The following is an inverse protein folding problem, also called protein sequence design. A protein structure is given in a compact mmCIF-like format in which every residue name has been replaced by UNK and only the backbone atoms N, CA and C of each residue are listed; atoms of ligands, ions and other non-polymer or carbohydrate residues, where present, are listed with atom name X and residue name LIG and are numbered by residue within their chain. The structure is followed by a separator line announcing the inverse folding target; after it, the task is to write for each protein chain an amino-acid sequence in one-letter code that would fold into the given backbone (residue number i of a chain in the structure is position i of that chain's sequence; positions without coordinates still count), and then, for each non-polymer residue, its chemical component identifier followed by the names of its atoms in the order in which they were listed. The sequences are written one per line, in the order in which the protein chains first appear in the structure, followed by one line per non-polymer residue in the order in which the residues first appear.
data_IF_098176002623
#
_entry.id   IF_098176002623
#
_cell.length_a   1.000
_cell.length_b   1.000
_cell.length_c   1.000
_cell.angle_alpha   90.00
_cell.angle_beta   90.00
_cell.angle_gamma   90.00
#
_symmetry.space_group_name_H-M   'P 1'
#
loop_
_entity.id
_entity.type
_entity.pdbx_description
1 polymer ?
#
# COMPACT_ATOMS: atom_id res chain seq x y z
N UNK A 1 -7.82 -9.08 9.49
CA UNK A 1 -6.84 -8.20 8.86
C UNK A 1 -6.82 -7.04 9.53
N UNK A 2 -5.44 -6.78 10.13
CA UNK A 2 -5.22 -4.87 9.84
C UNK A 2 -5.41 -4.64 9.18
N UNK A 3 -5.26 -3.17 9.08
CA UNK A 3 -5.47 -2.20 8.18
C UNK A 3 -3.85 -1.77 7.30
N UNK A 4 -3.46 -1.50 6.46
CA UNK A 4 -1.85 -1.36 6.39
C UNK A 4 -1.58 -0.11 6.94
N UNK A 5 -2.45 0.83 7.50
CA UNK A 5 -2.31 1.77 8.14
C UNK A 5 -1.65 1.69 9.62
N UNK A 6 -2.15 0.41 10.14
CA UNK A 6 -2.23 -0.29 11.24
C UNK A 6 -0.86 -1.17 11.53
N UNK A 7 -0.69 -1.51 10.20
CA UNK A 7 0.51 -2.57 10.38
C UNK A 7 2.24 -1.28 10.08
N UNK A 8 1.57 -0.62 9.11
CA UNK A 8 2.71 0.21 9.40
C UNK A 8 3.50 0.99 10.32
N UNK A 9 2.33 1.71 11.31
CA UNK A 9 2.49 2.32 12.40
C UNK A 9 3.14 1.14 13.27
N UNK A 10 2.80 0.33 13.41
CA UNK A 10 3.17 -0.56 14.52
C UNK A 10 4.02 -1.51 14.62
N UNK A 11 4.70 -1.82 13.40
CA UNK A 11 5.98 -2.61 12.71
C UNK A 11 6.77 -1.38 12.79
N UNK A 12 6.34 -0.35 11.69
CA UNK A 12 7.69 0.82 11.44
C UNK A 12 7.48 1.86 12.01
N UNK A 13 6.71 2.30 13.36
CA UNK A 13 6.53 2.90 14.17
C UNK A 13 6.56 4.41 13.51
N UNK A 14 5.59 4.31 12.33
CA UNK A 14 5.31 5.72 11.41
C UNK A 14 4.19 6.41 12.40
N UNK A 15 4.11 7.30 12.31
CA UNK A 15 2.42 7.97 12.87
C UNK A 15 1.72 8.18 11.58
N UNK A 16 0.36 8.28 11.72
CA UNK A 16 -0.69 8.21 11.06
C UNK A 16 -0.55 8.79 10.11
N UNK A 17 -0.10 10.34 9.81
CA UNK A 17 0.03 10.75 8.54
C UNK A 17 1.35 10.03 7.26
N UNK A 18 2.52 9.75 8.24
CA UNK A 18 3.38 9.21 7.42
C UNK A 18 2.88 7.74 7.03
N UNK A 19 1.85 6.85 7.48
CA UNK A 19 1.11 6.25 6.74
C UNK A 19 0.03 6.47 5.52
N UNK A 20 -0.85 7.42 6.04
CA UNK A 20 -1.56 7.82 5.15
C UNK A 20 -0.70 8.60 3.68
N UNK A 21 0.50 9.26 4.19
CA UNK A 21 1.13 10.00 2.86
C UNK A 21 1.62 7.99 2.05
N UNK A 22 2.32 7.24 2.64
CA UNK A 22 3.11 6.09 2.17
C UNK A 22 1.90 5.65 1.21
N UNK A 23 0.20 5.21 1.61
CA UNK A 23 -0.63 4.56 1.01
C UNK A 23 -1.17 5.06 0.08
N UNK A 24 -1.26 6.28 -0.02
CA UNK A 24 -1.54 7.47 -0.99
C UNK A 24 -0.39 7.37 -2.14
N UNK A 25 0.77 7.32 -2.12
CA UNK A 25 1.74 7.48 -3.21
C UNK A 25 1.46 5.68 -3.65
N UNK A 26 1.30 4.95 -2.70
CA UNK A 26 1.01 3.29 -3.58
C UNK A 26 -0.24 3.39 -4.29
N UNK A 27 -1.45 4.19 -3.75
CA UNK A 27 -2.16 4.31 -4.59
C UNK A 27 -2.35 5.05 -6.07
N UNK A 28 -1.50 6.09 -6.50
CA UNK A 28 -1.30 6.58 -7.04
C UNK A 28 -0.49 5.80 -8.22
N UNK A 29 0.67 5.22 -7.64
CA UNK A 29 1.20 3.57 -8.81
C UNK A 29 0.36 2.96 -8.98
N UNK A 30 -0.64 2.10 -8.01
CA UNK A 30 -1.56 1.38 -8.91
C UNK A 30 -1.93 1.85 -9.63
N UNK A 31 -3.08 3.44 -9.69
CA UNK A 31 -3.55 3.34 -10.78
C UNK A 31 -2.66 3.67 -12.07
N UNK A 32 -1.66 4.46 -11.90
CA UNK A 32 -0.62 4.47 -13.35
C UNK A 32 -0.35 3.05 -13.86
N UNK A 33 -0.45 1.63 -13.28
CA UNK A 33 -0.03 0.62 -13.54
C UNK A 33 -1.55 0.05 -13.99
N UNK A 34 -2.19 -0.11 -13.69
CA UNK A 34 -3.89 -0.20 -13.93
C UNK A 34 -4.57 0.66 -15.45
N UNK A 35 -3.94 2.00 -15.05
CA UNK A 35 -4.47 2.80 -16.40
C UNK A 35 -3.09 2.39 -17.74
N UNK A 36 -1.84 1.74 -17.22
CA UNK A 36 -1.20 0.96 -18.47
C UNK A 36 -1.75 0.16 -18.85
N UNK A 37 -2.71 -1.01 -18.38
CA UNK A 37 -3.28 -2.70 -18.27
C UNK A 37 -2.33 -3.22 -17.72
N UNK A 38 -1.32 -2.75 -16.80
CA UNK A 38 -0.58 -3.77 -16.06
C UNK A 38 -1.10 -4.34 -14.99
N UNK A 39 -0.70 -5.37 -14.38
CA UNK A 39 -1.60 -5.85 -13.15
C UNK A 39 -0.29 -6.10 -12.34
N UNK A 40 -0.03 -4.73 -11.15
CA UNK A 40 1.15 -4.82 -10.13
C UNK A 40 0.83 -6.28 -8.82
N UNK A 41 1.49 -7.14 -9.20
CA UNK A 41 1.19 -8.51 -8.45
C UNK A 41 2.24 -8.37 -7.05
N UNK A 42 3.41 -7.69 -7.17
CA UNK A 42 3.55 -6.95 -6.19
C UNK A 42 3.70 -5.70 -5.25
N UNK A 43 2.90 -4.96 -5.62
CA UNK A 43 2.88 -3.96 -5.05
C UNK A 43 2.85 -3.34 -4.13
N UNK A 44 2.29 -4.52 -2.75
CA UNK A 44 1.94 -4.41 -1.78
C UNK A 44 3.38 -4.98 -1.04
N UNK A 45 4.29 -5.32 -2.04
CA UNK A 45 5.58 -6.06 -1.33
C UNK A 45 6.72 -4.28 -1.41
N UNK A 46 6.71 -4.20 -3.17
CA UNK A 46 7.04 -3.13 -3.01
C UNK A 46 7.14 -1.89 -2.17
N UNK A 47 5.74 -1.33 -1.71
CA UNK A 47 5.68 -0.08 -1.23
C UNK A 47 5.38 -0.68 0.54
N UNK A 48 5.12 -1.76 1.12
CA UNK A 48 4.69 -2.17 2.33
C UNK A 48 5.17 -3.41 3.22
N UNK A 49 6.41 -3.60 1.86
CA UNK A 49 6.56 -5.69 2.46
C UNK A 49 5.30 -6.40 2.89
N UNK A 50 4.38 -6.10 2.40
CA UNK A 50 3.36 -6.82 2.71
C UNK A 50 3.02 -7.86 1.73
N UNK A 51 2.33 -9.01 1.97
CA UNK A 51 1.33 -9.82 0.85
C UNK A 51 0.43 -9.43 0.28
N UNK A 52 -0.05 -9.31 -0.87
CA UNK A 52 -1.25 -8.95 -1.94
C UNK A 52 -2.26 -9.44 -1.30
N UNK A 53 -2.58 -9.96 -0.28
CA UNK A 53 -3.79 -9.76 0.36
C UNK A 53 -4.03 -9.04 0.51
N UNK A 54 -3.61 -7.67 1.04
CA UNK A 54 -3.46 -6.13 1.28
C UNK A 54 -4.31 -5.40 0.41
N UNK A 55 -4.02 -5.59 -0.92
CA UNK A 55 -4.36 -4.97 -2.32
C UNK A 55 -5.82 -4.25 -1.96
N UNK A 56 -6.85 -4.99 -1.50
CA UNK A 56 -8.15 -4.47 -1.13
C UNK A 56 -8.52 -3.44 -0.56
N UNK A 57 -7.24 -2.77 -0.12
CA UNK A 57 -7.33 -1.36 0.95
C UNK A 57 -6.70 0.02 0.02
N UNK A 58 -6.17 -0.62 -1.35
CA UNK A 58 -5.94 0.27 -2.37
C UNK A 58 -6.72 0.59 -3.18
N UNK A 59 -7.83 -0.03 -3.39
CA UNK A 59 -8.98 0.67 -4.17
C UNK A 59 -9.75 1.56 -3.47
#
# INVERSE_FOLDING_TARGET
METIKKVLMNRDGMSAEEADNLIDEAKSDLHKHIKNGEIPEDICEEWFGLELDYIDQLF
#
